data_IF_498466559653
#
_entry.id   IF_498466559653
#
_cell.length_a   1.000
_cell.length_b   1.000
_cell.length_c   1.000
_cell.angle_alpha   90.00
_cell.angle_beta   90.00
_cell.angle_gamma   90.00
#
_symmetry.space_group_name_H-M   'P 1'
#
loop_
_entity.id
_entity.type
_entity.pdbx_description
1 polymer ?
#
# COMPACT_ATOMS: atom_id res chain seq x y z
N UNK A 1 -38.25 -40.68 -19.96
CA UNK A 1 -38.72 -39.18 -20.68
C UNK A 1 -39.86 -38.38 -19.42
N UNK A 2 -39.47 -37.37 -18.16
CA UNK A 2 -38.66 -36.58 -18.84
C UNK A 2 -39.69 -35.37 -17.60
N UNK A 3 -39.11 -34.29 -16.97
CA UNK A 3 -39.26 -33.16 -16.28
C UNK A 3 -40.05 -34.06 -14.47
N UNK A 4 -38.99 -33.80 -13.76
CA UNK A 4 -38.83 -33.77 -12.87
C UNK A 4 -37.44 -33.36 -11.50
N UNK A 5 -36.86 -33.19 -12.68
CA UNK A 5 -35.28 -32.59 -12.05
C UNK A 5 -34.55 -31.11 -12.21
N UNK A 6 -35.36 -30.97 -12.64
CA UNK A 6 -35.69 -29.15 -13.05
C UNK A 6 -36.70 -28.43 -12.14
N UNK A 7 -36.00 -27.93 -10.63
CA UNK A 7 -35.89 -26.84 -10.08
C UNK A 7 -35.24 -26.88 -9.08
N UNK A 8 -34.19 -27.36 -8.49
CA UNK A 8 -33.72 -27.09 -7.26
C UNK A 8 -32.25 -26.99 -6.87
N UNK A 9 -31.86 -26.26 -8.71
CA UNK A 9 -30.65 -25.09 -8.51
C UNK A 9 -31.50 -24.25 -7.62
N UNK A 10 -31.11 -24.42 -6.34
CA UNK A 10 -31.52 -23.23 -5.03
C UNK A 10 -30.62 -21.91 -5.82
N UNK A 11 -31.37 -21.03 -6.51
CA UNK A 11 -30.91 -19.48 -6.43
C UNK A 11 -29.95 -19.11 -5.97
N UNK A 12 -28.97 -19.13 -5.50
CA UNK A 12 -28.03 -18.42 -5.35
C UNK A 12 -28.76 -16.90 -5.01
N UNK A 13 -29.42 -16.37 -3.84
CA UNK A 13 -29.94 -15.50 -2.93
C UNK A 13 -29.22 -14.35 -3.81
N UNK A 14 -29.87 -13.70 -4.49
CA UNK A 14 -28.98 -12.39 -5.05
C UNK A 14 -28.67 -11.89 -3.85
N UNK A 15 -27.37 -11.58 -3.32
CA UNK A 15 -26.92 -11.09 -2.80
C UNK A 15 -27.29 -9.74 -2.01
N UNK A 16 -28.01 -9.46 -1.06
CA UNK A 16 -28.36 -8.00 -0.74
C UNK A 16 -27.76 -7.34 -0.22
N UNK A 17 -27.06 -5.85 -0.76
CA UNK A 17 -26.31 -4.61 -0.52
C UNK A 17 -26.76 -4.41 1.15
N UNK A 18 -25.91 -4.59 2.11
CA UNK A 18 -26.67 -4.54 3.28
C UNK A 18 -26.37 -2.98 3.55
N UNK A 19 -25.43 -2.14 2.71
CA UNK A 19 -24.62 -0.81 2.73
C UNK A 19 -23.86 -0.05 1.73
N UNK A 20 -24.37 1.06 1.32
CA UNK A 20 -23.92 1.67 0.39
C UNK A 20 -23.27 2.97 0.60
N UNK A 21 -22.03 3.48 0.67
CA UNK A 21 -21.32 4.86 0.71
C UNK A 21 -22.51 5.86 0.32
N UNK A 22 -22.43 6.99 0.85
CA UNK A 22 -23.62 8.35 0.82
C UNK A 22 -22.42 9.10 -0.81
N UNK A 23 -21.18 8.88 -0.78
CA UNK A 23 -20.38 9.44 -2.35
C UNK A 23 -19.38 8.09 -2.57
N UNK A 24 -19.03 8.28 -3.34
CA UNK A 24 -17.77 7.56 -3.54
C UNK A 24 -16.54 8.76 -4.49
N UNK A 25 -17.37 9.80 -4.53
CA UNK A 25 -16.17 11.09 -4.96
C UNK A 25 -15.79 11.84 -3.71
N UNK A 26 -14.22 12.44 -4.40
CA UNK A 26 -13.68 12.85 -3.56
C UNK A 26 -12.20 11.56 -2.46
N UNK A 27 -12.88 10.66 -2.38
CA UNK A 27 -12.11 9.58 -1.68
C UNK A 27 -10.72 9.42 -2.75
N UNK A 28 -9.60 9.21 -1.55
CA UNK A 28 -7.87 9.03 -2.15
C UNK A 28 -7.96 7.88 -3.39
N UNK A 29 -9.48 7.02 -3.95
CA UNK A 29 -8.95 5.76 -4.81
C UNK A 29 -10.07 6.74 -5.77
N UNK A 30 -10.74 7.67 -5.81
CA UNK A 30 -11.55 8.78 -6.86
C UNK A 30 -10.25 10.12 -7.15
N UNK A 31 -8.96 10.66 -6.40
CA UNK A 31 -8.62 11.18 -6.49
C UNK A 31 -7.69 10.59 -7.57
N UNK A 32 -7.10 9.31 -7.08
CA UNK A 32 -6.00 8.79 -7.92
C UNK A 32 -6.64 8.26 -9.41
N UNK A 33 -8.04 7.20 -9.48
CA UNK A 33 -8.51 7.48 -10.36
C UNK A 33 -8.49 8.97 -11.70
N UNK A 34 -8.87 10.18 -11.25
CA UNK A 34 -8.61 11.21 -11.90
C UNK A 34 -7.43 11.69 -12.28
N UNK A 35 -5.97 11.26 -11.47
CA UNK A 35 -4.72 11.47 -11.68
C UNK A 35 -4.33 10.49 -12.59
N UNK A 36 -4.70 9.22 -12.81
CA UNK A 36 -4.28 8.23 -13.72
C UNK A 36 -5.27 8.25 -15.10
N UNK A 37 -6.56 8.98 -15.02
CA UNK A 37 -7.23 9.82 -16.23
C UNK A 37 -6.45 10.89 -16.86
N UNK A 38 -6.20 12.18 -16.54
CA UNK A 38 -5.29 12.96 -16.70
C UNK A 38 -4.16 12.60 -17.37
N UNK A 39 -3.35 11.47 -16.35
CA UNK A 39 -1.73 11.01 -16.96
C UNK A 39 -1.58 10.22 -18.30
N UNK A 40 -2.99 9.69 -18.36
CA UNK A 40 -3.11 8.71 -19.22
C UNK A 40 -4.16 8.91 -20.79
N UNK A 41 -4.96 10.05 -20.54
CA UNK A 41 -5.23 10.52 -21.48
C UNK A 41 -6.77 9.36 -21.59
N UNK A 42 -7.43 9.03 -20.54
CA UNK A 42 -8.26 8.07 -20.03
C UNK A 42 -9.78 8.72 -19.60
N UNK A 43 -10.53 8.05 -19.63
CA UNK A 43 -11.93 8.04 -19.07
C UNK A 43 -12.74 7.32 -18.40
N UNK A 44 -11.89 6.76 -17.47
CA UNK A 44 -12.12 5.84 -16.78
C UNK A 44 -13.56 6.34 -15.58
N UNK A 45 -14.62 5.92 -15.18
CA UNK A 45 -15.55 6.41 -15.04
C UNK A 45 -15.78 6.18 -13.50
N UNK A 46 -15.53 4.83 -13.19
CA UNK A 46 -15.60 4.32 -11.43
C UNK A 46 -14.71 3.12 -11.40
N UNK A 47 -14.64 2.88 -10.58
CA UNK A 47 -13.41 2.24 -9.30
C UNK A 47 -13.49 0.67 -10.71
N UNK A 48 -14.42 0.15 -11.35
CA UNK A 48 -14.44 -1.21 -11.85
C UNK A 48 -13.59 -0.60 -13.07
N UNK A 49 -13.89 0.17 -14.00
CA UNK A 49 -12.72 0.89 -14.83
C UNK A 49 -11.56 0.84 -14.31
N UNK A 50 -10.84 1.27 -13.16
CA UNK A 50 -9.68 1.22 -12.47
C UNK A 50 -8.81 0.41 -12.44
N UNK A 51 -10.08 -0.70 -11.73
CA UNK A 51 -9.80 -1.35 -11.51
C UNK A 51 -9.33 -2.81 -13.05
N UNK A 52 -10.04 -2.73 -13.93
CA UNK A 52 -9.84 -3.40 -14.80
C UNK A 52 -8.60 -3.27 -15.88
N UNK A 53 -8.40 -1.70 -15.86
CA UNK A 53 -7.20 -0.62 -16.30
C UNK A 53 -6.02 -1.40 -15.33
N UNK A 54 -5.90 -0.84 -14.01
CA UNK A 54 -5.09 -1.71 -12.99
C UNK A 54 -4.47 -3.19 -13.32
N UNK A 55 -5.43 -3.92 -13.84
CA UNK A 55 -4.86 -5.13 -14.29
C UNK A 55 -4.45 -5.15 -15.66
N UNK A 56 -5.00 -4.48 -16.55
CA UNK A 56 -4.73 -5.15 -18.27
C UNK A 56 -3.06 -3.79 -18.54
N UNK A 57 -3.19 -2.98 -17.35
CA UNK A 57 -1.72 -2.44 -17.57
C UNK A 57 -0.91 -2.04 -16.26
N UNK A 58 -0.61 -3.47 -15.95
CA UNK A 58 -0.09 -3.24 -14.49
C UNK A 58 1.16 -2.62 -14.24
N UNK A 59 2.24 -2.34 -15.45
CA UNK A 59 3.25 -1.74 -15.36
C UNK A 59 2.85 -0.14 -15.23
N UNK A 60 2.39 -0.18 -16.15
CA UNK A 60 1.86 1.59 -15.99
C UNK A 60 1.04 1.98 -14.68
N UNK A 61 0.54 1.06 -14.02
CA UNK A 61 -0.22 1.30 -13.00
C UNK A 61 0.30 1.79 -11.50
N UNK A 62 1.52 0.28 -11.39
CA UNK A 62 2.51 0.32 -10.61
C UNK A 62 3.54 1.46 -10.71
N UNK A 63 4.00 1.82 -11.50
CA UNK A 63 4.66 3.00 -12.10
C UNK A 63 3.89 4.49 -11.44
N UNK A 64 2.35 4.46 -11.44
CA UNK A 64 1.72 5.23 -11.07
C UNK A 64 1.60 5.64 -9.43
N UNK A 65 1.51 4.47 -8.89
CA UNK A 65 1.53 4.20 -7.60
C UNK A 65 2.29 4.70 -6.66
N UNK A 66 3.79 4.56 -7.83
CA UNK A 66 4.86 4.63 -7.05
C UNK A 66 5.09 6.62 -6.85
N UNK A 67 4.32 6.70 -7.80
CA UNK A 67 4.68 8.47 -7.90
C UNK A 67 3.56 9.08 -7.55
N UNK A 68 2.31 8.49 -7.56
CA UNK A 68 1.27 9.22 -6.25
C UNK A 68 1.13 8.93 -5.17
N UNK A 69 1.73 7.87 -4.58
CA UNK A 69 2.30 7.54 -3.17
C UNK A 69 3.84 8.59 -2.77
N UNK A 70 4.19 9.29 -3.56
CA UNK A 70 5.54 10.45 -3.49
C UNK A 70 6.67 9.49 -2.81
N UNK A 71 6.69 8.17 -2.99
CA UNK A 71 7.67 7.66 -2.90
C UNK A 71 9.25 8.09 -2.61
N UNK A 72 9.97 7.84 -1.51
CA UNK A 72 11.23 8.50 -1.75
C UNK A 72 12.61 7.15 -1.87
N UNK A 73 12.96 7.60 -2.68
CA UNK A 73 14.28 6.92 -3.46
C UNK A 73 15.92 7.69 -3.16
N UNK A 74 16.40 6.88 -3.10
CA UNK A 74 17.85 7.49 -3.37
C UNK A 74 18.45 7.00 -4.87
N UNK A 75 17.72 6.05 -5.26
CA UNK A 75 17.97 5.70 -6.85
C UNK A 75 16.63 4.82 -7.65
N UNK A 76 16.18 6.04 -8.42
CA UNK A 76 14.76 5.13 -9.60
C UNK A 76 14.80 3.69 -9.55
N UNK A 77 13.98 3.36 -9.90
CA UNK A 77 13.62 2.35 -10.78
C UNK A 77 13.92 2.26 -12.34
N UNK A 78 14.36 0.95 -12.89
CA UNK A 78 14.88 0.85 -14.24
C UNK A 78 14.16 0.31 -15.36
N UNK A 79 13.10 -0.79 -14.08
CA UNK A 79 12.19 -1.64 -14.73
C UNK A 79 11.11 -1.89 -13.44
N UNK A 80 9.70 -1.65 -13.63
CA UNK A 80 8.44 -1.85 -12.65
C UNK A 80 8.65 -3.20 -12.25
N UNK A 81 8.83 -4.08 -13.02
CA UNK A 81 8.64 -5.81 -13.06
C UNK A 81 9.16 -6.19 -14.30
N UNK A 82 9.78 -7.47 -14.11
CA UNK A 82 10.55 -8.07 -15.16
C UNK A 82 9.15 -9.19 -15.37
N UNK A 83 8.76 -8.66 -16.93
CA UNK A 83 8.00 -9.62 -17.52
C UNK A 83 8.22 -10.75 -18.15
N UNK A 84 9.67 -10.93 -18.20
CA UNK A 84 10.04 -12.45 -18.92
C UNK A 84 9.73 -13.72 -18.10
N UNK A 85 9.66 -13.27 -16.54
CA UNK A 85 9.60 -14.04 -14.96
C UNK A 85 8.23 -14.44 -15.17
N UNK A 86 7.80 -15.51 -14.33
CA UNK A 86 6.52 -15.68 -13.96
C UNK A 86 6.29 -15.97 -12.87
N UNK A 87 5.14 -15.81 -12.09
CA UNK A 87 4.97 -15.22 -10.63
C UNK A 87 5.17 -16.62 -9.80
N UNK A 88 5.40 -17.88 -10.49
CA UNK A 88 6.06 -19.08 -9.45
C UNK A 88 7.49 -18.93 -9.32
N UNK A 89 8.11 -17.98 -10.21
CA UNK A 89 9.33 -17.53 -10.47
C UNK A 89 9.59 -15.96 -9.55
N UNK A 90 9.01 -15.85 -8.73
CA UNK A 90 8.73 -14.08 -8.20
C UNK A 90 9.63 -13.17 -8.88
N UNK A 91 9.29 -12.36 -9.63
CA UNK A 91 9.42 -11.37 -10.44
C UNK A 91 9.90 -10.05 -9.77
N UNK A 92 11.33 -10.00 -10.18
CA UNK A 92 11.28 -8.80 -9.34
C UNK A 92 11.12 -7.57 -10.15
N UNK A 93 10.89 -6.68 -8.62
CA UNK A 93 9.59 -5.49 -8.44
C UNK A 93 10.79 -4.10 -8.70
N UNK A 94 10.45 -3.18 -9.48
CA UNK A 94 11.13 -2.39 -9.36
C UNK A 94 12.62 -2.02 -9.61
N UNK A 95 13.44 -3.30 -10.16
CA UNK A 95 14.82 -3.17 -10.67
C UNK A 95 15.34 -2.10 -10.50
N UNK A 96 16.77 -1.79 -9.74
CA UNK A 96 17.48 -1.27 -9.83
C UNK A 96 17.03 0.25 -9.01
N UNK A 97 15.77 0.20 -8.43
CA UNK A 97 15.52 1.10 -7.13
C UNK A 97 16.64 0.83 -5.68
N UNK A 98 16.44 2.14 -5.26
CA UNK A 98 17.05 2.12 -3.53
C UNK A 98 16.69 2.54 -2.91
N UNK A 99 15.70 2.60 -1.59
CA UNK A 99 14.59 3.25 -1.09
C UNK A 99 15.12 2.44 0.30
N UNK A 100 15.05 3.55 1.40
CA UNK A 100 14.47 2.97 2.84
C UNK A 100 13.04 3.04 3.57
N UNK A 101 12.48 1.95 3.71
CA UNK A 101 11.39 1.86 4.53
C UNK A 101 11.10 2.47 5.29
N UNK A 102 11.90 3.00 6.71
CA UNK A 102 11.73 3.59 7.61
C UNK A 102 11.69 5.06 7.71
N UNK A 103 12.88 5.78 6.16
CA UNK A 103 12.54 6.92 5.80
C UNK A 103 10.95 7.53 5.50
N UNK A 104 10.29 6.60 4.42
CA UNK A 104 9.25 6.71 3.80
C UNK A 104 8.48 6.95 5.07
N UNK A 105 8.52 5.74 5.57
CA UNK A 105 7.60 6.12 7.03
C UNK A 105 7.58 7.52 7.80
N UNK A 106 8.61 7.65 8.50
CA UNK A 106 9.31 8.89 8.81
C UNK A 106 8.99 10.15 8.37
N UNK A 107 8.98 10.55 6.96
CA UNK A 107 9.02 11.60 6.31
C UNK A 107 8.07 12.51 6.32
N UNK A 108 6.80 12.53 7.28
CA UNK A 108 6.24 13.62 7.81
C UNK A 108 7.23 14.72 8.08
N UNK A 109 6.46 16.24 7.38
CA UNK A 109 7.04 17.48 7.36
C UNK A 109 6.87 17.93 8.76
N UNK A 110 5.92 18.14 9.31
CA UNK A 110 5.09 18.06 10.91
C UNK A 110 5.45 17.19 11.62
N UNK A 111 6.61 17.90 12.61
CA UNK A 111 7.36 17.11 13.58
C UNK A 111 6.61 16.71 14.97
N UNK A 112 5.79 17.59 15.13
CA UNK A 112 4.53 17.81 16.52
C UNK A 112 3.62 16.97 16.19
N UNK A 113 3.49 16.65 14.67
CA UNK A 113 1.91 15.81 14.59
C UNK A 113 1.87 14.45 15.49
N UNK A 114 1.34 14.04 15.95
CA UNK A 114 1.24 12.36 16.93
C UNK A 114 1.04 11.42 15.41
N UNK A 115 2.31 10.66 15.64
CA UNK A 115 2.84 9.70 14.67
C UNK A 115 2.43 7.97 15.63
N UNK A 116 2.06 7.94 16.56
CA UNK A 116 1.69 6.93 17.47
C UNK A 116 0.64 7.01 18.62
N UNK A 117 -0.19 6.71 18.40
CA UNK A 117 -1.58 6.12 19.79
C UNK A 117 -0.80 5.24 20.47
N UNK A 118 -0.55 4.85 21.53
CA UNK A 118 0.60 3.58 22.46
C UNK A 118 -0.33 3.54 23.60
N UNK A 119 -1.24 2.61 23.59
CA UNK A 119 -2.17 1.58 24.65
C UNK A 119 -1.98 0.91 25.44
N UNK A 120 -1.79 0.43 26.67
CA UNK A 120 -0.88 -0.95 27.53
C UNK A 120 -1.97 -0.80 28.39
N UNK A 121 -2.44 -2.14 29.08
CA UNK A 121 -3.69 -2.76 29.56
C UNK A 121 -3.25 -2.15 31.13
N UNK A 122 -2.39 -1.73 31.31
CA UNK A 122 -1.88 -1.15 33.01
C UNK A 122 -1.70 0.34 32.93
N UNK A 123 -1.91 0.48 32.16
CA UNK A 123 -2.04 2.22 31.98
C UNK A 123 -3.78 2.51 31.19
N UNK A 124 -4.46 3.55 32.22
CA UNK A 124 -5.38 4.27 31.42
C UNK A 124 -4.93 6.05 31.01
N UNK A 125 -3.92 6.31 30.34
CA UNK A 125 -3.62 7.04 29.50
C UNK A 125 -2.96 6.42 28.03
N UNK A 126 -3.92 6.98 27.29
CA UNK A 126 -2.90 6.97 25.53
C UNK A 126 -1.80 8.00 25.84
N UNK A 127 -0.40 7.07 25.67
CA UNK A 127 0.56 7.63 25.03
C UNK A 127 0.52 8.39 23.82
N UNK A 128 1.01 9.57 23.49
CA UNK A 128 1.02 9.74 22.27
C UNK A 128 2.33 10.10 21.91
N UNK A 129 2.72 9.68 20.44
CA UNK A 129 4.42 9.79 20.81
C UNK A 129 4.70 10.66 19.25
N UNK A 130 5.06 11.48 18.91
CA UNK A 130 5.14 12.88 17.90
C UNK A 130 5.85 11.88 16.66
N UNK A 131 5.90 12.08 15.75
CA UNK A 131 6.80 11.95 14.63
C UNK A 131 8.05 12.28 14.89
N UNK A 132 8.31 13.22 15.53
CA UNK A 132 9.71 14.22 15.83
C UNK A 132 9.89 13.32 16.85
N UNK A 133 9.81 12.72 18.24
CA UNK A 133 9.95 12.04 18.69
C UNK A 133 10.12 10.20 18.45
N UNK A 134 9.20 10.27 17.78
CA UNK A 134 9.37 8.44 16.73
C UNK A 134 10.70 8.31 16.28
N UNK A 135 10.73 9.69 15.18
CA UNK A 135 12.28 9.87 14.01
C UNK A 135 13.41 9.97 15.51
N UNK A 136 13.78 10.19 16.64
CA UNK A 136 14.86 10.73 17.67
C UNK A 136 14.98 9.07 18.32
N UNK A 137 13.97 8.39 18.50
CA UNK A 137 13.60 6.60 18.92
C UNK A 137 14.45 5.99 17.97
N UNK A 138 13.66 5.95 17.18
CA UNK A 138 14.43 5.17 15.65
C UNK A 138 16.04 5.39 15.33
N UNK A 139 16.23 6.61 15.59
CA UNK A 139 17.66 7.06 14.98
C UNK A 139 18.41 6.84 16.14
N UNK A 140 18.27 6.88 17.53
CA UNK A 140 19.37 5.93 18.61
C UNK A 140 19.00 4.58 18.37
N UNK A 141 17.92 3.70 18.40
CA UNK A 141 18.11 2.17 18.35
C UNK A 141 18.73 1.72 16.90
N UNK A 142 18.59 2.41 15.89
CA UNK A 142 19.46 2.25 14.82
C UNK A 142 21.07 2.59 14.49
N UNK A 143 21.49 3.61 15.85
CA UNK A 143 22.71 3.40 15.92
C UNK A 143 23.22 2.52 16.83
N UNK A 144 22.31 2.23 17.92
CA UNK A 144 23.02 1.05 19.11
C UNK A 144 22.89 0.01 18.14
N UNK A 145 22.26 -0.74 17.39
CA UNK A 145 22.29 -2.08 16.35
C UNK A 145 23.26 -1.80 15.53
N UNK A 146 23.29 -1.01 15.01
CA UNK A 146 24.84 -0.25 13.85
C UNK A 146 26.29 -0.56 15.10
N UNK A 147 26.40 0.17 16.00
CA UNK A 147 27.81 -0.56 17.25
C UNK A 147 27.46 -1.66 17.71
N UNK A 148 26.36 -2.41 17.78
CA UNK A 148 26.44 -3.69 18.16
C UNK A 148 26.89 -4.77 16.66
N UNK A 149 27.07 -4.16 15.54
CA UNK A 149 27.81 -4.68 14.69
C UNK A 149 26.76 -5.67 13.62
N UNK A 150 25.22 -5.20 13.99
CA UNK A 150 24.32 -5.32 12.35
C UNK A 150 24.17 -4.56 11.35
N UNK A 151 24.39 -5.20 10.35
CA UNK A 151 24.38 -5.01 9.57
C UNK A 151 23.20 -5.51 7.87
N UNK A 152 23.05 -5.12 6.90
CA UNK A 152 22.65 -5.28 6.23
C UNK A 152 22.13 -6.99 5.22
N UNK A 153 20.70 -7.57 5.85
CA UNK A 153 20.92 -8.95 5.57
C UNK A 153 21.05 -9.80 7.06
N UNK A 154 21.25 -9.03 8.22
CA UNK A 154 21.35 -9.48 9.54
C UNK A 154 19.68 -9.99 9.93
N UNK A 155 19.11 -10.40 10.26
CA UNK A 155 17.77 -11.13 11.23
C UNK A 155 17.92 -10.32 12.16
N UNK A 156 17.04 -9.37 12.75
CA UNK A 156 17.37 -9.22 14.51
C UNK A 156 15.48 -9.43 14.88
N UNK A 157 15.31 -10.22 15.93
CA UNK A 157 14.31 -10.47 16.82
C UNK A 157 14.19 -9.57 18.18
N UNK A 158 13.43 -9.21 18.47
CA UNK A 158 13.15 -8.17 19.53
C UNK A 158 12.44 -9.21 20.29
N UNK A 159 12.31 -9.45 21.91
CA UNK A 159 11.35 -9.72 22.63
C UNK A 159 10.33 -8.56 23.46
#
# INVERSE_FOLDING_TARGET
>A
MSKDTEVMREEIMESKVLWYPDSKKNTQMDRFRTQVNRDFGLNLANYNDLYQWSVENYLEFWAEVWSYSGMLSSKIYEEVVDVSKRVSDVPEWFKGSRLNYAENLLKHTDQDKVALYAVAEAREEITKVTFGELRRDVALFAAAMRKMGVRTGDRVVGE
#
